data_IF_274445393085
#
_entry.id   IF_274445393085
#
_cell.length_a   1.000
_cell.length_b   1.000
_cell.length_c   1.000
_cell.angle_alpha   90.00
_cell.angle_beta   90.00
_cell.angle_gamma   90.00
#
_symmetry.space_group_name_H-M   'P 1'
#
loop_
_entity.id
_entity.type
_entity.pdbx_description
1 polymer ?
#
# COMPACT_ATOMS: atom_id res chain seq x y z
N UNK A 1 1.26 -6.02 9.52
CA UNK A 1 1.82 -4.48 9.55
C UNK A 1 2.62 -4.31 8.38
N UNK A 2 2.27 -2.75 7.75
CA UNK A 2 3.20 -2.92 6.10
C UNK A 2 4.72 -3.30 5.82
N UNK A 3 5.72 -2.65 7.01
CA UNK A 3 6.59 -2.91 7.07
C UNK A 3 6.87 -4.87 7.14
N UNK A 4 6.41 -5.11 8.23
CA UNK A 4 6.87 -6.56 7.69
C UNK A 4 6.24 -7.34 6.80
N UNK A 5 5.64 -6.84 6.01
CA UNK A 5 5.82 -7.60 4.11
C UNK A 5 6.91 -7.19 3.46
N UNK A 6 7.65 -5.88 3.88
CA UNK A 6 8.10 -5.46 3.25
C UNK A 6 9.56 -6.00 3.33
N UNK A 7 9.86 -6.41 4.73
CA UNK A 7 11.14 -7.09 5.18
C UNK A 7 11.33 -8.84 4.60
N UNK A 8 9.99 -9.73 4.85
CA UNK A 8 10.03 -10.54 4.01
C UNK A 8 10.43 -10.78 3.07
N UNK A 9 9.90 -9.84 2.33
CA UNK A 9 9.96 -9.41 0.94
C UNK A 9 11.22 -9.22 0.34
N UNK A 10 12.10 -7.90 1.08
CA UNK A 10 13.63 -8.07 0.71
C UNK A 10 14.52 -8.75 1.17
N UNK A 11 14.37 -9.55 2.11
CA UNK A 11 14.86 -10.99 2.61
C UNK A 11 14.79 -11.96 1.54
N UNK A 12 13.87 -12.64 0.99
CA UNK A 12 13.69 -13.93 0.63
C UNK A 12 13.80 -13.48 -0.79
N UNK A 13 13.08 -12.26 -1.47
CA UNK A 13 13.36 -12.29 -3.05
C UNK A 13 14.62 -11.45 -3.79
N UNK A 14 15.24 -10.72 -2.98
CA UNK A 14 15.69 -9.80 -3.17
C UNK A 14 17.47 -9.87 -2.27
N UNK A 15 17.21 -10.97 -0.90
CA UNK A 15 18.56 -11.44 -0.16
C UNK A 15 19.56 -10.40 0.23
N UNK A 16 19.20 -8.86 0.43
CA UNK A 16 19.09 -8.31 1.11
C UNK A 16 19.17 -8.33 3.10
N UNK A 17 20.23 -8.00 3.78
CA UNK A 17 20.51 -8.32 5.03
C UNK A 17 19.32 -7.62 5.84
N UNK A 18 19.14 -7.99 6.57
CA UNK A 18 17.83 -7.68 7.86
C UNK A 18 18.10 -5.75 8.05
N UNK A 19 19.36 -5.51 8.47
CA UNK A 19 20.07 -4.11 8.96
C UNK A 19 20.27 -3.38 7.73
N UNK A 20 20.48 -3.78 6.68
CA UNK A 20 20.44 -2.82 5.47
C UNK A 20 18.86 -2.88 5.04
N UNK A 21 17.76 -3.24 5.32
CA UNK A 21 16.45 -2.99 5.64
C UNK A 21 16.03 -2.09 5.82
N UNK A 22 16.23 -2.11 7.41
CA UNK A 22 15.87 -1.21 8.16
C UNK A 22 16.09 -0.20 8.51
N UNK A 23 17.70 0.50 8.04
CA UNK A 23 18.18 1.18 7.66
C UNK A 23 17.36 2.13 6.68
N UNK A 24 17.23 1.54 5.73
CA UNK A 24 16.94 2.15 4.22
C UNK A 24 15.36 2.32 3.77
N UNK A 25 14.87 1.52 5.35
CA UNK A 25 13.27 1.73 5.72
C UNK A 25 12.81 3.14 6.37
N UNK A 26 14.31 3.55 7.71
CA UNK A 26 14.15 4.61 8.45
C UNK A 26 14.79 6.02 7.82
N UNK A 27 15.32 5.80 6.80
CA UNK A 27 16.10 6.80 6.67
C UNK A 27 16.08 6.86 5.34
N UNK A 28 15.09 6.43 3.81
CA UNK A 28 14.72 7.03 3.13
C UNK A 28 12.97 6.68 3.29
N UNK A 29 12.57 5.53 3.43
CA UNK A 29 11.43 5.48 2.68
C UNK A 29 10.60 5.93 3.81
N UNK A 30 10.10 5.70 5.08
CA UNK A 30 9.55 6.55 6.08
C UNK A 30 9.64 8.21 5.89
N UNK A 31 10.70 9.06 5.90
CA UNK A 31 10.52 10.30 5.09
C UNK A 31 9.78 10.40 4.08
N UNK A 32 10.13 9.78 2.79
CA UNK A 32 9.53 9.95 1.46
C UNK A 32 7.89 9.40 1.74
N UNK A 33 7.76 8.75 2.46
CA UNK A 33 6.26 8.53 3.01
C UNK A 33 5.65 9.28 3.98
N UNK A 34 5.91 10.33 4.71
CA UNK A 34 5.61 11.20 5.40
C UNK A 34 5.47 12.36 4.96
N UNK A 35 6.46 13.02 3.92
CA UNK A 35 6.56 14.25 3.22
C UNK A 35 5.76 14.01 1.75
N UNK A 36 5.82 12.68 1.11
CA UNK A 36 5.01 13.21 -0.22
C UNK A 36 4.26 12.17 -0.66
N UNK A 37 3.60 10.62 0.34
CA UNK A 37 3.01 10.01 0.17
C UNK A 37 1.41 10.25 0.93
N UNK A 38 1.80 10.68 2.30
CA UNK A 38 0.92 10.67 3.53
C UNK A 38 -0.11 12.21 3.40
N UNK A 39 0.57 13.21 2.89
CA UNK A 39 -0.20 14.58 2.77
C UNK A 39 -1.08 14.64 1.54
N UNK A 40 -1.15 13.31 0.67
CA UNK A 40 -2.23 13.06 -0.27
C UNK A 40 -3.08 11.91 0.41
N UNK A 41 -3.08 11.90 1.76
CA UNK A 41 -3.93 10.57 1.75
C UNK A 41 -5.64 10.97 2.35
N UNK A 42 -5.81 12.31 2.39
CA UNK A 42 -6.61 13.03 2.92
C UNK A 42 -7.77 13.62 1.50
N UNK A 43 -7.01 13.74 0.66
CA UNK A 43 -7.87 14.19 -1.19
C UNK A 43 -7.88 12.70 -1.46
N UNK A 44 -8.35 11.36 -1.18
CA UNK A 44 -8.70 10.18 -1.68
C UNK A 44 -10.05 10.49 -1.64
N UNK A 45 -10.70 10.07 -2.31
CA UNK A 45 -12.46 9.62 -2.33
C UNK A 45 -12.34 8.64 -1.47
N UNK A 46 -11.70 7.72 -1.73
CA UNK A 46 -12.11 5.70 -1.13
C UNK A 46 -10.96 5.28 -0.63
N UNK A 47 -10.57 5.32 0.49
CA UNK A 47 -9.20 4.97 1.17
C UNK A 47 -9.63 3.30 1.59
N UNK A 48 -8.81 2.20 1.46
CA UNK A 48 -9.24 1.02 1.05
C UNK A 48 -8.37 0.55 2.04
N UNK A 49 -8.55 -0.19 3.20
CA UNK A 49 -7.71 -0.93 4.36
C UNK A 49 -7.84 -2.16 3.81
N UNK A 50 -6.44 -2.57 4.03
CA UNK A 50 -6.00 -3.92 3.00
C UNK A 50 -4.96 -4.34 4.08
N UNK A 51 -5.63 -4.23 5.83
CA UNK A 51 -4.17 -4.89 6.40
C UNK A 51 -4.68 -6.49 6.77
N UNK A 52 -5.27 -7.27 6.49
CA UNK A 52 -5.81 -8.45 6.66
C UNK A 52 -6.37 -9.11 5.25
N UNK A 53 -7.28 -8.57 4.10
CA UNK A 53 -8.42 -9.15 3.28
C UNK A 53 -8.25 -7.21 2.72
N UNK A 54 -8.80 -7.50 1.26
CA UNK A 54 -9.52 -6.56 0.70
C UNK A 54 -10.88 -6.39 -0.06
N UNK A 55 -11.55 -7.75 0.21
CA UNK A 55 -12.58 -8.51 -0.69
C UNK A 55 -13.86 -7.56 -0.77
N UNK A 56 -13.97 -6.88 0.63
CA UNK A 56 -15.46 -6.09 -0.06
C UNK A 56 -15.09 -5.05 -0.20
N UNK A 57 -14.10 -4.13 -0.51
CA UNK A 57 -13.51 -3.06 -1.16
C UNK A 57 -13.41 -2.90 -2.91
N UNK A 58 -12.73 -4.42 -2.96
CA UNK A 58 -12.80 -4.61 -4.52
C UNK A 58 -14.23 -5.01 -5.31
N UNK A 59 -15.31 -5.33 -4.15
CA UNK A 59 -16.52 -5.88 -4.59
C UNK A 59 -17.26 -4.35 -4.55
N UNK A 60 -17.16 -3.52 -3.92
CA UNK A 60 -17.79 -1.99 -4.36
C UNK A 60 -17.06 -1.51 -5.51
N UNK A 61 -15.85 -1.50 -5.53
CA UNK A 61 -15.07 -0.83 -6.72
C UNK A 61 -15.58 -1.80 -8.08
N UNK A 62 -16.09 -3.14 -7.82
CA UNK A 62 -16.29 -3.89 -9.29
C UNK A 62 -18.27 -3.63 -9.86
N UNK A 63 -19.16 -3.48 -8.67
CA UNK A 63 -19.79 -2.95 -8.95
C UNK A 63 -20.12 -1.34 -9.25
N UNK A 64 -19.11 -0.55 -8.61
CA UNK A 64 -18.94 0.74 -9.05
C UNK A 64 -18.57 1.08 -10.75
N UNK A 65 -17.51 0.29 -11.29
CA UNK A 65 -17.15 0.11 -12.62
C UNK A 65 -17.85 -0.43 -13.65
N UNK A 66 -19.22 -1.45 -13.11
CA UNK A 66 -19.47 -2.70 -13.77
C UNK A 66 -21.02 -1.02 -14.42
N UNK A 67 -21.28 -0.49 -13.24
CA UNK A 67 -22.18 0.50 -13.59
C UNK A 67 -22.21 1.43 -14.82
N UNK A 68 -20.67 1.96 -14.06
CA UNK A 68 -20.15 2.95 -15.42
C UNK A 68 -20.22 2.53 -16.55
N UNK A 69 -19.99 0.92 -17.15
CA UNK A 69 -19.80 0.43 -18.20
C UNK A 69 -21.08 0.11 -18.77
N UNK A 70 -22.30 0.22 -17.78
CA UNK A 70 -23.50 0.04 -18.50
C UNK A 70 -24.51 1.22 -18.80
N UNK A 71 -24.26 1.86 -18.01
CA UNK A 71 -24.51 3.37 -18.52
C UNK A 71 -24.84 4.16 -19.65
N UNK A 72 -23.81 3.46 -21.13
CA UNK A 72 -24.23 3.99 -21.96
C UNK A 72 -25.41 3.79 -22.90
#
# INVERSE_FOLDING_TARGET
QKISRRIVRDQIERNYPLEDVLYRYEHHVMPSYLNYILPYKDSADLVINNNITYDHALAVINAFIERKLTED
#
